data_IF_663720497140
#
_entry.id   IF_663720497140
#
_cell.length_a   1.000
_cell.length_b   1.000
_cell.length_c   1.000
_cell.angle_alpha   90.00
_cell.angle_beta   90.00
_cell.angle_gamma   90.00
#
_symmetry.space_group_name_H-M   'P 1'
#
loop_
_entity.id
_entity.type
_entity.pdbx_description
1 polymer ?
#
# COMPACT_ATOMS: atom_id res chain seq x y z
N UNK A 1 -10.12 22.35 -21.50
CA UNK A 1 -9.31 21.92 -20.62
C UNK A 1 -10.23 21.12 -19.82
N UNK A 2 -10.19 19.84 -20.33
CA UNK A 2 -10.93 18.58 -19.24
C UNK A 2 -9.75 18.04 -18.21
N UNK A 3 -10.16 18.31 -17.19
CA UNK A 3 -9.46 18.01 -16.05
C UNK A 3 -9.39 16.19 -16.17
N UNK A 4 -8.50 15.12 -16.38
CA UNK A 4 -8.57 14.23 -15.70
C UNK A 4 -8.29 13.81 -14.67
N UNK A 5 -9.34 13.79 -13.86
CA UNK A 5 -9.57 12.88 -12.57
C UNK A 5 -9.52 11.50 -12.92
N UNK A 6 -8.37 11.28 -11.87
CA UNK A 6 -7.88 10.20 -11.69
C UNK A 6 -8.71 9.93 -10.67
N UNK A 7 -10.24 8.97 -10.91
CA UNK A 7 -11.16 8.41 -10.07
C UNK A 7 -10.25 6.99 -10.11
N UNK A 8 -10.12 6.94 -8.64
CA UNK A 8 -9.67 5.29 -8.31
C UNK A 8 -11.23 4.47 -7.98
N UNK A 9 -11.70 3.91 -9.22
CA UNK A 9 -13.17 3.28 -9.09
C UNK A 9 -11.80 2.21 -8.49
N UNK A 10 -12.76 1.31 -7.05
CA UNK A 10 -12.38 0.45 -6.22
C UNK A 10 -13.37 -0.83 -7.21
N UNK A 11 -13.15 -1.38 -8.19
CA UNK A 11 -13.89 -2.28 -8.75
C UNK A 11 -13.45 -3.29 -8.92
N UNK A 12 -13.36 -4.46 -7.96
CA UNK A 12 -13.86 -6.13 -8.27
C UNK A 12 -12.22 -6.65 -8.34
N UNK A 13 -11.54 -6.03 -7.99
CA UNK A 13 -9.51 -6.90 -8.02
C UNK A 13 -8.92 -5.70 -7.40
N UNK A 14 -8.39 -5.42 -6.03
CA UNK A 14 -7.94 -4.64 -5.27
C UNK A 14 -6.53 -4.29 -6.02
N UNK A 15 -6.11 -3.99 -7.04
CA UNK A 15 -4.43 -3.56 -8.01
C UNK A 15 -4.67 -2.37 -8.21
N UNK A 16 -3.61 -1.57 -7.52
CA UNK A 16 -3.02 -0.48 -7.75
C UNK A 16 -2.20 0.03 -8.61
N UNK A 17 -1.79 0.78 -9.08
CA UNK A 17 -0.68 1.30 -9.57
C UNK A 17 0.36 2.25 -9.44
N UNK A 18 1.36 1.79 -9.08
CA UNK A 18 2.31 3.44 -7.79
C UNK A 18 3.41 3.45 -9.11
N UNK A 19 3.35 4.89 -9.11
CA UNK A 19 3.91 5.47 -9.64
C UNK A 19 5.32 6.30 -8.83
N UNK A 20 6.66 5.80 -9.59
CA UNK A 20 7.77 6.25 -8.40
C UNK A 20 8.06 7.19 -9.40
N UNK A 21 8.94 8.01 -8.25
CA UNK A 21 9.28 8.96 -9.18
C UNK A 21 10.35 9.08 -10.03
N UNK A 22 10.94 7.68 -9.86
CA UNK A 22 12.02 7.92 -10.90
C UNK A 22 10.75 7.37 -12.58
N UNK A 23 9.44 7.89 -12.51
CA UNK A 23 8.43 7.48 -13.92
C UNK A 23 8.45 5.91 -14.14
N UNK A 24 8.61 5.20 -13.50
CA UNK A 24 8.32 3.61 -13.22
C UNK A 24 6.77 3.68 -12.32
N UNK A 25 6.29 2.60 -13.18
CA UNK A 25 4.75 2.57 -13.42
C UNK A 25 5.27 0.74 -12.41
N UNK A 26 4.61 0.31 -11.16
CA UNK A 26 4.20 -1.21 -10.69
C UNK A 26 2.73 -1.14 -10.23
N UNK A 27 2.32 -2.20 -11.36
CA UNK A 27 1.23 -2.79 -10.75
C UNK A 27 1.40 -3.43 -9.29
N UNK A 28 0.33 -3.21 -8.44
CA UNK A 28 0.24 -4.00 -7.11
C UNK A 28 -0.84 -4.05 -6.79
N UNK A 29 -0.87 -5.64 -6.15
CA UNK A 29 -2.28 -6.53 -5.58
C UNK A 29 -1.50 -5.74 -4.08
N UNK A 30 -3.22 -5.30 -3.50
CA UNK A 30 -3.18 -5.31 -1.98
C UNK A 30 -3.42 -6.26 -1.61
N UNK A 31 -2.72 -6.91 -0.45
CA UNK A 31 -2.81 -8.05 0.37
C UNK A 31 -3.46 -7.43 1.43
N UNK A 32 -3.76 -6.49 1.69
CA UNK A 32 -5.05 -5.45 2.71
C UNK A 32 -3.89 -4.38 3.81
N UNK A 33 -4.79 -3.79 4.52
CA UNK A 33 -4.57 -2.92 5.59
C UNK A 33 -5.06 -2.99 7.06
N UNK A 34 -3.84 -2.57 7.87
CA UNK A 34 -4.14 -2.53 9.04
C UNK A 34 -3.64 -1.50 9.93
N UNK A 35 -4.40 -1.35 10.97
CA UNK A 35 -4.10 -0.20 12.14
C UNK A 35 -2.64 -1.13 12.89
N UNK A 36 -1.26 -0.31 13.10
CA UNK A 36 -0.67 -0.77 14.10
C UNK A 36 -0.19 0.64 14.57
N UNK A 37 0.07 0.60 15.79
CA UNK A 37 0.88 2.03 16.88
C UNK A 37 -0.11 2.96 16.68
N UNK A 38 -1.27 2.69 16.16
CA UNK A 38 -2.05 4.33 15.63
C UNK A 38 -2.00 4.94 14.35
N UNK A 39 -0.64 4.49 13.65
CA UNK A 39 -1.02 4.30 12.15
C UNK A 39 -1.53 3.01 11.36
N UNK A 40 -1.99 3.49 10.23
CA UNK A 40 -2.52 3.08 9.26
C UNK A 40 -1.29 2.27 8.16
N UNK A 41 -1.44 0.85 7.52
CA UNK A 41 -0.44 0.46 6.85
C UNK A 41 -1.51 -0.30 5.88
N UNK A 42 -0.71 -0.51 4.87
CA UNK A 42 -1.07 -1.18 3.55
C UNK A 42 -0.22 -1.99 3.08
N UNK A 43 -0.61 -3.46 2.88
CA UNK A 43 0.61 -4.69 2.15
C UNK A 43 0.19 -4.44 0.96
N UNK A 44 1.57 -4.73 0.33
CA UNK A 44 1.05 -4.64 -1.23
C UNK A 44 2.25 -5.69 -1.79
N UNK A 45 1.90 -5.99 -2.67
CA UNK A 45 2.16 -7.38 -3.40
C UNK A 45 2.86 -6.74 -5.28
N UNK A 46 3.88 -6.28 -5.34
CA UNK A 46 4.31 -5.96 -7.01
C UNK A 46 3.86 -7.40 -8.35
N UNK A 47 3.22 -6.65 -9.05
CA UNK A 47 3.20 -7.46 -10.25
C UNK A 47 4.86 -7.66 -11.11
N UNK A 48 5.55 -7.32 -10.72
CA UNK A 48 7.42 -7.46 -11.16
C UNK A 48 7.37 -8.54 -11.60
N UNK A 49 6.66 -10.24 -11.05
CA UNK A 49 7.45 -11.44 -10.69
C UNK A 49 8.25 -11.69 -9.30
N UNK A 50 8.52 -10.73 -8.70
CA UNK A 50 9.25 -10.82 -7.62
C UNK A 50 7.98 -11.35 -5.97
N UNK A 51 8.29 -11.99 -5.33
CA UNK A 51 7.70 -12.63 -4.12
C UNK A 51 7.85 -11.76 -3.25
N UNK A 52 8.17 -10.44 -3.68
CA UNK A 52 8.54 -9.33 -2.16
C UNK A 52 6.88 -8.93 -1.89
N UNK A 53 7.05 -8.22 -0.76
CA UNK A 53 5.80 -7.69 -0.29
C UNK A 53 6.10 -6.31 0.45
N UNK A 54 5.63 -4.70 -0.69
CA UNK A 54 5.57 -3.94 0.12
C UNK A 54 5.02 -3.43 1.49
N UNK A 55 4.89 -2.91 2.17
CA UNK A 55 4.45 -2.46 2.81
C UNK A 55 4.96 -0.77 3.47
N UNK A 56 3.59 0.47 3.15
CA UNK A 56 3.57 1.67 3.21
C UNK A 56 2.86 2.08 4.56
N UNK A 57 2.95 3.05 4.98
CA UNK A 57 1.76 3.44 5.83
C UNK A 57 0.97 4.03 5.17
N UNK A 58 -0.44 3.32 5.42
CA UNK A 58 -1.00 4.71 4.97
C UNK A 58 -1.70 5.77 5.45
N UNK A 59 -2.03 6.45 4.53
CA UNK A 59 -2.72 7.84 5.63
C UNK A 59 -3.76 8.68 4.68
N UNK A 60 -4.90 8.53 5.04
CA UNK A 60 -6.33 9.52 3.92
C UNK A 60 -5.74 10.70 4.59
N UNK A 61 -5.68 11.84 3.44
CA UNK A 61 -5.46 12.83 3.41
C UNK A 61 -6.75 14.05 2.77
N UNK A 62 -7.89 13.08 2.04
CA UNK A 62 -9.03 13.48 2.05
C UNK A 62 -10.59 12.42 2.04
N UNK A 63 -11.32 13.01 1.50
CA UNK A 63 -12.41 12.31 1.24
C UNK A 63 -12.33 11.17 0.02
N UNK A 64 -11.33 11.33 -1.13
CA UNK A 64 -11.19 10.34 -1.69
C UNK A 64 -9.36 9.93 -2.23
N UNK A 65 -8.47 10.74 -1.53
CA UNK A 65 -7.69 11.10 -1.40
C UNK A 65 -6.36 10.29 -0.53
N UNK A 66 -5.37 9.41 -0.64
CA UNK A 66 -4.55 8.74 0.26
C UNK A 66 -3.66 9.10 0.07
N UNK A 67 -2.67 9.39 1.02
CA UNK A 67 -0.91 9.46 0.93
C UNK A 67 -0.56 7.88 1.06
N UNK A 68 1.00 7.11 0.69
CA UNK A 68 1.86 6.17 0.66
C UNK A 68 3.01 6.75 1.60
N UNK A 69 3.14 6.40 2.79
CA UNK A 69 4.22 7.14 3.43
C UNK A 69 5.36 5.79 3.55
N UNK A 70 6.74 6.02 2.59
CA UNK A 70 7.50 4.88 3.09
C UNK A 70 8.10 4.98 4.23
N UNK A 71 8.70 3.55 5.18
CA UNK A 71 9.04 3.50 6.36
C UNK A 71 10.41 3.64 6.16
N UNK A 72 10.58 4.49 6.57
CA UNK A 72 12.11 4.99 7.09
C UNK A 72 13.06 3.80 7.93
N UNK A 73 12.48 3.59 9.31
CA UNK A 73 12.45 3.21 10.71
C UNK A 73 12.53 1.82 10.00
N UNK A 74 13.88 1.09 9.56
CA UNK A 74 13.97 -0.83 9.93
C UNK A 74 12.91 -1.21 10.65
N UNK A 75 13.34 -1.04 11.90
CA UNK A 75 12.24 -1.42 13.48
C UNK A 75 11.39 -1.36 13.32
N UNK A 76 10.65 0.18 12.93
CA UNK A 76 9.18 0.03 12.72
C UNK A 76 8.66 -0.77 11.48
N UNK A 77 9.18 -0.85 10.24
CA UNK A 77 8.99 -1.64 9.26
C UNK A 77 9.12 -3.46 9.54
N UNK A 78 10.03 -3.85 10.65
CA UNK A 78 10.11 -5.39 10.98
C UNK A 78 8.81 -5.72 12.30
N UNK A 79 8.21 -4.61 12.92
CA UNK A 79 7.15 -4.51 13.86
C UNK A 79 5.76 -4.58 13.24
N UNK A 80 5.67 -3.81 11.79
CA UNK A 80 4.54 -3.72 11.27
C UNK A 80 4.33 -5.28 10.02
N UNK A 81 5.82 -5.72 9.53
CA UNK A 81 5.58 -6.83 8.83
C UNK A 81 4.85 -7.89 9.67
N UNK A 82 5.61 -7.98 10.98
CA UNK A 82 5.24 -8.75 12.19
C UNK A 82 4.18 -8.92 12.45
N UNK A 83 3.26 -7.64 12.46
CA UNK A 83 2.21 -7.64 12.97
C UNK A 83 1.24 -8.40 11.88
N UNK A 84 1.88 -8.02 10.28
CA UNK A 84 1.32 -8.00 9.48
C UNK A 84 1.01 -9.96 9.18
N UNK A 85 2.21 -10.34 9.65
CA UNK A 85 2.20 -12.02 9.39
C UNK A 85 1.47 -12.20 10.43
N UNK A 86 1.66 -12.07 11.80
CA UNK A 86 0.67 -12.76 12.86
C UNK A 86 -0.65 -12.55 12.53
N UNK A 87 -1.50 -11.50 11.51
CA UNK A 87 -2.82 -11.23 11.33
C UNK A 87 -3.11 -12.00 10.04
N UNK A 88 -2.33 -12.59 9.10
CA UNK A 88 -2.19 -13.23 8.46
C UNK A 88 -2.32 -14.97 8.24
N UNK A 89 -1.53 -15.26 9.48
CA UNK A 89 -1.04 -16.59 10.36
C UNK A 89 -2.36 -16.72 11.22
N UNK A 90 -3.32 -15.58 11.57
CA UNK A 90 -4.67 -15.97 12.12
C UNK A 90 -5.67 -16.32 11.14
N UNK A 91 -5.69 -16.38 10.40
CA UNK A 91 -6.88 -15.98 9.01
C UNK A 91 -6.99 -17.70 8.49
#
# INVERSE_FOLDING_TARGET
>A
MANEKKNVEIDEKDIITLEFDNGDEVECEIMGVFDFNGKEYIALIPDDGTDDVYIYGYKEVGEDEFELIDIEDDAEFEAVVAEFDSIMDEQ
#
